data_IF_417952352511
#
_entry.id   IF_417952352511
#
_cell.length_a   1.000
_cell.length_b   1.000
_cell.length_c   1.000
_cell.angle_alpha   90.00
_cell.angle_beta   90.00
_cell.angle_gamma   90.00
#
_symmetry.space_group_name_H-M   'P 1'
#
loop_
_entity.id
_entity.type
_entity.pdbx_description
1 polymer ?
#
# COMPACT_ATOMS: atom_id res chain seq x y z
N UNK A 1 -16.72 -35.50 -6.70
CA UNK A 1 -16.88 -35.30 -7.86
C UNK A 1 -16.36 -36.33 -9.07
N UNK A 2 -17.22 -36.96 -10.40
CA UNK A 2 -17.26 -38.29 -10.94
C UNK A 2 -17.16 -39.30 -9.72
N UNK A 3 -16.29 -39.57 -8.84
CA UNK A 3 -16.39 -41.03 -8.32
C UNK A 3 -17.59 -40.82 -7.33
N UNK A 4 -17.90 -39.79 -6.75
CA UNK A 4 -18.77 -39.53 -5.75
C UNK A 4 -20.53 -40.01 -6.43
N UNK A 5 -20.36 -40.02 -7.83
CA UNK A 5 -21.54 -40.49 -8.51
C UNK A 5 -21.38 -41.37 -9.82
N UNK A 6 -20.75 -42.58 -8.96
CA UNK A 6 -20.97 -43.93 -9.72
C UNK A 6 -19.69 -44.16 -10.49
N UNK A 7 -18.71 -43.60 -11.00
CA UNK A 7 -17.81 -43.31 -11.68
C UNK A 7 -16.14 -43.88 -10.98
N UNK A 8 -15.80 -44.62 -11.82
CA UNK A 8 -14.35 -45.71 -11.27
C UNK A 8 -12.73 -44.54 -11.59
N UNK A 9 -12.08 -44.94 -10.99
CA UNK A 9 -11.30 -44.02 -11.11
C UNK A 9 -10.01 -44.93 -11.95
N UNK A 10 -9.57 -44.11 -13.13
CA UNK A 10 -8.22 -45.07 -13.75
C UNK A 10 -7.06 -43.63 -13.35
N UNK A 11 -6.94 -43.14 -12.60
CA UNK A 11 -5.71 -42.49 -12.40
C UNK A 11 -6.32 -41.07 -12.06
N UNK A 12 -5.54 -41.16 -10.66
CA UNK A 12 -5.66 -39.41 -9.85
C UNK A 12 -5.33 -38.58 -10.47
N UNK A 13 -5.82 -37.16 -10.20
CA UNK A 13 -5.52 -35.73 -10.59
C UNK A 13 -4.12 -36.04 -10.46
N UNK A 14 -2.64 -35.85 -11.59
CA UNK A 14 -1.11 -35.43 -11.37
C UNK A 14 -0.49 -35.65 -12.50
N UNK A 15 0.61 -34.72 -12.83
CA UNK A 15 1.23 -34.42 -13.88
C UNK A 15 1.82 -35.80 -14.17
N UNK A 16 1.27 -35.84 -15.87
CA UNK A 16 2.12 -36.78 -16.99
C UNK A 16 2.86 -36.26 -17.90
N UNK A 17 4.24 -36.23 -17.49
CA UNK A 17 4.88 -35.65 -18.27
C UNK A 17 5.98 -36.95 -19.26
N UNK A 18 5.32 -37.82 -19.63
CA UNK A 18 5.74 -38.52 -20.93
C UNK A 18 4.51 -38.38 -22.12
N UNK A 19 3.56 -37.30 -21.57
CA UNK A 19 2.62 -36.56 -22.78
C UNK A 19 3.52 -35.53 -23.64
N UNK A 20 3.84 -34.54 -22.45
CA UNK A 20 4.47 -33.55 -22.09
C UNK A 20 4.98 -32.89 -20.64
N UNK A 21 6.04 -31.85 -20.93
CA UNK A 21 6.78 -31.61 -18.82
C UNK A 21 5.46 -30.67 -18.29
N UNK A 22 4.06 -30.36 -18.93
CA UNK A 22 3.26 -29.64 -18.30
C UNK A 22 1.67 -30.36 -18.24
N UNK A 23 1.68 -31.49 -18.84
CA UNK A 23 0.81 -32.11 -18.66
C UNK A 23 0.20 -32.64 -17.44
N UNK A 24 -1.11 -32.00 -16.73
CA UNK A 24 -1.78 -32.56 -15.92
C UNK A 24 -3.31 -33.24 -16.07
N UNK A 25 -3.13 -34.51 -15.70
CA UNK A 25 -4.55 -35.37 -15.94
C UNK A 25 -5.05 -36.00 -15.26
N UNK A 26 -6.48 -36.12 -15.29
CA UNK A 26 -7.10 -36.62 -14.36
C UNK A 26 -7.85 -37.80 -15.13
N UNK A 27 -7.94 -39.64 -15.36
CA UNK A 27 -8.69 -40.17 -15.40
C UNK A 27 -9.62 -40.96 -15.04
N UNK A 28 -10.81 -41.36 -15.56
CA UNK A 28 -12.31 -41.98 -14.70
C UNK A 28 -12.92 -42.56 -15.82
N UNK A 29 -13.56 -43.79 -15.38
CA UNK A 29 -15.05 -44.18 -16.27
C UNK A 29 -16.63 -43.44 -15.87
N UNK A 30 -17.06 -42.92 -16.57
CA UNK A 30 -18.40 -42.70 -16.32
C UNK A 30 -19.32 -44.22 -15.85
N UNK A 31 -20.31 -44.13 -15.34
CA UNK A 31 -21.19 -45.61 -14.75
C UNK A 31 -21.28 -46.13 -16.56
N UNK A 32 -21.21 -45.82 -17.40
CA UNK A 32 -21.49 -46.67 -18.74
C UNK A 32 -20.70 -47.37 -19.12
N UNK A 33 -19.05 -46.93 -18.46
CA UNK A 33 -17.92 -47.51 -18.69
C UNK A 33 -16.79 -46.89 -20.22
N UNK A 34 -17.48 -45.61 -20.01
CA UNK A 34 -16.69 -44.60 -20.89
C UNK A 34 -15.26 -44.05 -20.03
N UNK A 35 -14.19 -43.68 -21.08
CA UNK A 35 -13.33 -43.42 -20.26
C UNK A 35 -13.07 -41.92 -20.78
N UNK A 36 -13.05 -41.36 -20.07
CA UNK A 36 -13.10 -39.43 -19.48
C UNK A 36 -11.71 -39.16 -19.28
N UNK A 37 -10.98 -37.98 -20.03
CA UNK A 37 -10.10 -37.59 -19.47
C UNK A 37 -10.05 -36.34 -19.01
N UNK A 38 -9.70 -35.53 -18.28
CA UNK A 38 -9.71 -34.04 -18.13
C UNK A 38 -8.46 -33.71 -17.81
N UNK A 39 -7.50 -32.95 -18.52
CA UNK A 39 -5.98 -32.33 -19.32
C UNK A 39 -6.27 -31.31 -18.83
N UNK A 40 -5.20 -30.05 -18.43
CA UNK A 40 -4.71 -29.25 -18.69
C UNK A 40 -3.28 -29.52 -19.16
N UNK A 41 -3.43 -28.63 -20.36
CA UNK A 41 -1.82 -28.56 -20.85
C UNK A 41 -0.92 -27.24 -20.25
N UNK A 42 -1.32 -26.04 -19.53
CA UNK A 42 -0.90 -25.33 -19.66
C UNK A 42 0.30 -25.00 -18.58
N UNK A 43 1.12 -24.90 -18.53
CA UNK A 43 2.43 -24.51 -17.56
C UNK A 43 1.73 -24.19 -16.83
N UNK A 44 2.20 -24.89 -14.85
CA UNK A 44 1.84 -24.47 -13.40
C UNK A 44 2.86 -23.39 -13.58
N UNK A 45 1.87 -22.32 -12.94
CA UNK A 45 1.85 -20.59 -13.42
C UNK A 45 3.99 -20.75 -12.50
N UNK A 46 4.63 -20.12 -13.55
CA UNK A 46 5.97 -19.91 -13.74
C UNK A 46 5.99 -18.69 -12.47
N UNK A 47 6.31 -19.13 -10.70
CA UNK A 47 7.01 -18.50 -9.82
C UNK A 47 5.82 -17.38 -9.38
N UNK A 48 4.83 -18.08 -8.95
CA UNK A 48 4.76 -17.18 -7.00
C UNK A 48 5.96 -17.40 -6.51
N UNK A 49 6.99 -17.14 -5.91
CA UNK A 49 7.53 -17.41 -5.13
C UNK A 49 7.19 -17.92 -3.72
N UNK A 50 7.89 -19.06 -3.61
CA UNK A 50 7.27 -20.08 -1.88
C UNK A 50 8.30 -20.01 -1.23
N UNK A 51 8.97 -17.94 -1.18
CA UNK A 51 9.59 -17.61 -0.03
C UNK A 51 8.58 -16.82 1.19
N UNK A 52 7.72 -16.11 -0.04
CA UNK A 52 6.99 -15.24 0.94
C UNK A 52 5.88 -15.85 1.50
N UNK A 53 5.86 -15.92 2.78
CA UNK A 53 4.48 -16.16 3.95
C UNK A 53 3.16 -15.62 3.40
N UNK A 54 2.89 -16.50 3.68
CA UNK A 54 1.29 -15.85 3.02
C UNK A 54 0.75 -14.68 3.97
N UNK A 55 0.15 -13.92 3.45
CA UNK A 55 -0.36 -12.49 4.90
C UNK A 55 -1.19 -12.43 5.81
N UNK A 56 -0.77 -12.50 6.98
CA UNK A 56 -1.80 -12.52 7.96
C UNK A 56 -3.33 -12.08 7.55
N UNK A 57 -4.03 -12.62 8.65
CA UNK A 57 -5.90 -12.17 8.21
C UNK A 57 -6.28 -11.08 8.70
N UNK A 58 -5.22 -11.20 10.03
CA UNK A 58 -5.26 -9.92 11.13
C UNK A 58 -4.16 -9.91 11.95
N UNK A 59 -3.55 -8.37 11.66
CA UNK A 59 -2.77 -8.23 13.60
C UNK A 59 -3.21 -6.57 13.98
N UNK A 60 -3.15 -6.73 15.23
CA UNK A 60 -2.99 -5.47 15.62
C UNK A 60 -2.18 -4.15 14.84
N UNK A 61 -2.51 -3.53 14.65
CA UNK A 61 -1.85 -1.75 14.09
C UNK A 61 -0.20 -2.03 15.00
N UNK A 62 -0.54 -1.94 16.43
CA UNK A 62 0.56 -1.35 17.13
C UNK A 62 1.45 -2.47 16.91
N UNK A 63 1.23 -3.87 16.92
CA UNK A 63 2.52 -4.82 16.40
C UNK A 63 3.01 -4.68 15.26
N UNK A 64 2.56 -4.11 13.87
CA UNK A 64 3.60 -4.07 13.17
C UNK A 64 4.66 -2.53 13.43
N UNK A 65 5.51 -3.28 12.85
CA UNK A 65 6.64 -2.61 13.22
C UNK A 65 6.70 -1.11 12.15
N UNK A 66 7.18 -0.25 12.97
CA UNK A 66 7.32 1.14 12.06
C UNK A 66 8.41 0.92 10.97
N UNK A 67 8.15 1.72 10.13
CA UNK A 67 9.04 1.66 8.53
C UNK A 67 10.50 2.49 9.35
N UNK A 68 11.73 1.53 8.83
CA UNK A 68 13.03 1.61 9.13
C UNK A 68 13.80 2.86 8.83
N UNK A 69 13.31 3.07 7.06
CA UNK A 69 12.87 4.55 6.75
C UNK A 69 12.10 5.35 6.95
N UNK A 70 12.82 6.85 8.21
CA UNK A 70 11.42 7.78 8.37
C UNK A 70 10.86 8.67 7.38
N UNK A 71 11.83 8.69 6.24
CA UNK A 71 10.82 9.46 5.26
C UNK A 71 12.28 9.63 3.75
N UNK A 72 11.33 9.90 2.90
CA UNK A 72 12.17 9.87 1.32
C UNK A 72 12.61 11.14 1.11
N UNK A 73 11.89 12.61 1.89
CA UNK A 73 12.65 13.54 1.43
C UNK A 73 14.33 13.90 1.42
N UNK A 74 14.78 15.12 0.64
CA UNK A 74 16.56 14.78 0.99
C UNK A 74 16.16 16.03 2.37
N UNK A 75 17.52 16.18 2.52
CA UNK A 75 17.61 17.68 3.57
C UNK A 75 17.49 18.38 2.60
N UNK A 76 17.48 19.74 3.45
CA UNK A 76 17.04 19.60 4.77
C UNK A 76 15.83 19.71 5.24
N UNK A 77 14.73 19.04 4.26
CA UNK A 77 13.77 18.71 4.56
C UNK A 77 13.27 17.31 5.18
N UNK A 78 14.65 16.56 5.36
CA UNK A 78 14.24 14.86 5.88
C UNK A 78 14.25 15.33 7.90
N UNK A 79 15.38 16.52 8.06
CA UNK A 79 15.50 16.71 9.28
C UNK A 79 13.98 17.25 10.06
N UNK A 80 13.31 17.87 9.19
CA UNK A 80 11.81 18.45 9.04
C UNK A 80 10.87 17.28 10.18
N UNK A 81 11.05 16.15 9.47
CA UNK A 81 9.94 15.26 9.95
C UNK A 81 10.32 14.14 11.26
N UNK A 82 11.61 15.56 12.08
CA UNK A 82 12.06 14.21 13.50
C UNK A 82 10.47 14.50 14.21
N UNK A 83 10.49 13.45 14.89
CA UNK A 83 9.04 12.81 15.54
C UNK A 83 8.10 12.20 15.08
N UNK A 84 8.24 12.16 13.98
CA UNK A 84 6.97 11.26 12.99
C UNK A 84 7.62 9.97 13.09
N UNK A 85 6.96 8.99 13.07
CA UNK A 85 7.07 7.59 12.44
C UNK A 85 5.73 6.88 12.16
N UNK A 86 5.96 6.05 11.08
CA UNK A 86 4.57 5.51 10.24
C UNK A 86 4.88 3.81 10.65
N UNK A 87 4.05 3.31 10.73
CA UNK A 87 3.28 2.27 10.14
C UNK A 87 2.66 1.98 9.02
N UNK A 88 3.70 0.92 8.35
CA UNK A 88 2.74 0.66 7.24
C UNK A 88 1.57 -0.44 6.98
N UNK A 89 0.71 -0.31 7.51
CA UNK A 89 -0.13 -1.36 7.80
C UNK A 89 -0.76 -2.01 6.38
N UNK A 90 -0.83 -1.51 5.79
CA UNK A 90 -1.43 -1.93 3.97
C UNK A 90 -0.59 -2.96 3.38
N UNK A 91 0.71 -2.46 3.80
CA UNK A 91 1.98 -2.91 3.47
C UNK A 91 1.79 -5.05 3.48
N UNK A 92 1.23 -5.16 4.93
CA UNK A 92 1.45 -6.33 5.90
C UNK A 92 0.44 -7.39 5.24
N UNK A 93 -0.62 -6.94 4.56
CA UNK A 93 -1.40 -7.56 3.87
C UNK A 93 -1.50 -7.74 2.33
N UNK A 94 -0.14 -7.17 1.49
CA UNK A 94 0.05 -6.78 0.04
C UNK A 94 -0.87 -5.96 -0.76
N UNK A 95 -1.56 -5.26 0.10
CA UNK A 95 -2.06 -4.28 -0.26
C UNK A 95 -1.15 -3.93 -1.33
N UNK A 96 -2.14 -3.46 -2.95
CA UNK A 96 -1.19 -2.81 -3.80
C UNK A 96 -1.57 -1.55 -4.50
N UNK A 97 -3.33 -0.99 -4.08
CA UNK A 97 -3.77 -0.28 -4.94
C UNK A 97 -3.51 1.02 -4.23
N UNK A 98 -3.53 1.09 -3.03
CA UNK A 98 -3.86 2.07 -2.25
C UNK A 98 -2.53 1.91 -0.78
N UNK A 99 -2.40 2.87 0.30
CA UNK A 99 -1.52 2.55 1.36
C UNK A 99 -2.22 2.66 2.37
N UNK A 100 -1.90 2.18 3.32
CA UNK A 100 -2.75 2.42 4.87
C UNK A 100 -1.55 2.63 6.17
N UNK A 101 -1.30 3.60 6.32
CA UNK A 101 -0.65 3.61 7.76
C UNK A 101 -1.24 4.53 8.69
N UNK A 102 -0.64 4.01 9.45
CA UNK A 102 -0.94 4.63 10.85
C UNK A 102 0.25 5.18 11.32
N UNK A 103 0.43 6.89 11.61
CA UNK A 103 1.51 7.60 12.21
C UNK A 103 0.94 8.32 13.51
N UNK A 104 1.93 8.46 14.63
CA UNK A 104 2.43 9.05 14.92
C UNK A 104 3.06 10.47 15.23
N UNK A 105 3.08 11.22 15.72
CA UNK A 105 3.74 12.50 15.96
C UNK A 105 4.38 12.76 17.65
N UNK A 106 5.27 12.89 17.40
CA UNK A 106 5.34 13.58 18.61
C UNK A 106 4.92 15.10 18.75
N UNK A 107 4.45 15.73 20.23
CA UNK A 107 4.84 17.11 20.31
C UNK A 107 5.71 18.04 19.53
N UNK A 108 5.37 18.97 18.90
CA UNK A 108 5.67 19.65 17.82
C UNK A 108 6.22 19.01 16.13
N UNK A 109 5.96 18.07 16.19
CA UNK A 109 6.49 17.29 14.74
C UNK A 109 5.16 17.05 13.49
N UNK A 110 5.25 17.03 12.87
CA UNK A 110 4.57 17.18 11.22
C UNK A 110 4.32 15.82 11.08
N UNK A 111 3.20 15.85 9.91
CA UNK A 111 2.88 14.72 8.95
C UNK A 111 3.88 14.91 7.64
N UNK A 112 3.84 15.28 7.14
CA UNK A 112 4.80 16.13 5.30
C UNK A 112 4.90 17.73 5.72
N UNK A 113 5.85 17.47 4.92
CA UNK A 113 5.73 19.27 4.53
C UNK A 113 4.62 19.66 3.35
N UNK A 114 3.92 20.67 3.29
CA UNK A 114 3.19 21.04 3.11
C UNK A 114 2.54 20.86 1.40
N UNK A 115 1.64 19.52 0.96
CA UNK A 115 1.55 19.45 -0.18
C UNK A 115 0.34 18.85 -0.96
N UNK A 116 0.29 19.51 -2.42
CA UNK A 116 -0.94 18.70 -2.89
C UNK A 116 -0.47 17.51 -3.89
N UNK A 117 -1.35 16.57 -4.19
CA UNK A 117 -1.50 15.44 -4.84
C UNK A 117 -1.86 15.81 -6.32
N UNK A 118 -1.21 15.42 -7.68
CA UNK A 118 -1.82 15.48 -8.89
C UNK A 118 -2.63 14.31 -9.37
N UNK A 119 -2.77 13.38 -8.73
CA UNK A 119 -3.51 12.79 -9.43
C UNK A 119 -3.56 11.13 -7.92
N UNK A 120 -3.22 11.33 -7.29
CA UNK A 120 -3.66 10.45 -5.79
C UNK A 120 -4.54 11.41 -5.04
N UNK A 121 -5.76 10.77 -4.60
CA UNK A 121 -6.37 10.87 -3.15
C UNK A 121 -5.59 10.47 -2.47
N UNK A 122 -6.07 11.45 -1.37
CA UNK A 122 -5.43 10.91 0.28
C UNK A 122 -6.81 11.14 0.89
N UNK A 123 -6.75 10.53 2.08
CA UNK A 123 -7.42 10.56 3.39
C UNK A 123 -7.12 10.54 4.90
N UNK A 124 -7.16 11.43 5.50
CA UNK A 124 -7.11 11.47 6.96
C UNK A 124 -7.44 10.89 7.90
N UNK A 125 -7.74 9.96 9.02
CA UNK A 125 -8.55 9.88 10.28
C UNK A 125 -7.78 9.93 11.49
N UNK A 126 -8.43 10.66 12.80
CA UNK A 126 -7.81 11.20 13.65
C UNK A 126 -8.06 10.10 14.98
N UNK A 127 -7.29 9.29 15.23
CA UNK A 127 -7.92 8.31 16.38
C UNK A 127 -7.27 8.63 17.69
N UNK A 128 -6.03 9.88 18.02
CA UNK A 128 -5.96 10.24 19.27
C UNK A 128 -5.12 11.31 19.02
N UNK A 129 -5.31 12.38 20.22
CA UNK A 129 -4.61 13.93 20.03
C UNK A 129 -5.57 14.34 19.36
N UNK A 130 -4.87 15.66 19.22
CA UNK A 130 -5.49 17.08 18.77
C UNK A 130 -4.38 17.51 17.54
N UNK A 131 -3.93 17.38 16.32
CA UNK A 131 -3.18 17.98 15.09
C UNK A 131 -3.70 19.21 14.72
N UNK A 132 -3.64 20.32 14.56
CA UNK A 132 -3.54 21.15 13.53
C UNK A 132 -3.60 20.74 12.26
N UNK A 133 -4.73 20.75 11.30
CA UNK A 133 -4.60 20.35 9.93
C UNK A 133 -4.43 22.13 9.43
N UNK A 134 -3.53 22.20 8.30
CA UNK A 134 -3.27 23.12 7.67
C UNK A 134 -3.24 23.12 6.23
N UNK A 135 -4.20 23.55 5.49
CA UNK A 135 -4.45 24.06 4.29
C UNK A 135 -4.10 25.59 3.24
N UNK A 136 -4.84 25.45 2.71
CA UNK A 136 -4.98 26.56 1.85
C UNK A 136 -6.35 28.07 2.45
N UNK A 137 -7.09 27.17 3.47
CA UNK A 137 -8.28 27.80 4.03
C UNK A 137 -8.23 27.92 4.84
N UNK A 138 -6.63 27.63 5.92
CA UNK A 138 -6.04 27.80 7.18
C UNK A 138 -6.04 26.79 7.77
N UNK A 139 -5.84 27.07 9.33
CA UNK A 139 -5.53 26.01 10.21
C UNK A 139 -6.97 26.08 10.76
N UNK A 140 -7.12 24.20 10.81
CA UNK A 140 -8.72 23.45 11.49
C UNK A 140 -7.73 22.14 12.61
N UNK A 141 -8.44 22.62 13.66
CA UNK A 141 -7.63 21.73 14.93
C UNK A 141 -8.80 20.62 14.70
N UNK A 142 -8.46 19.72 14.74
CA UNK A 142 -9.10 18.42 14.56
C UNK A 142 -8.81 17.47 15.82
N UNK A 143 -9.90 16.58 16.61
CA UNK A 143 -9.99 15.88 17.45
C UNK A 143 -10.42 14.21 17.04
N UNK A 144 -10.15 13.30 17.99
CA UNK A 144 -9.93 11.77 17.67
C UNK A 144 -11.60 11.67 17.18
N UNK A 145 -11.81 10.72 16.11
CA UNK A 145 -13.13 10.86 14.90
C UNK A 145 -13.42 11.52 14.20
N UNK A 146 -12.17 12.58 14.18
CA UNK A 146 -12.93 13.78 12.69
C UNK A 146 -11.48 13.11 11.81
N UNK A 147 -11.74 13.59 10.17
CA UNK A 147 -11.47 13.44 9.12
C UNK A 147 -11.52 14.58 8.50
N UNK A 148 -10.32 13.90 7.20
CA UNK A 148 -10.09 15.07 5.91
C UNK A 148 -10.11 14.16 4.93
N UNK A 149 -10.46 14.41 3.48
CA UNK A 149 -9.93 14.08 2.35
C UNK A 149 -9.71 15.19 1.49
N UNK A 150 -8.90 14.89 0.62
CA UNK A 150 -8.12 15.79 -0.18
C UNK A 150 -7.72 14.77 -1.85
N UNK A 151 -8.83 15.68 -2.38
CA UNK A 151 -9.25 14.99 -3.66
C UNK A 151 -7.72 15.42 -4.57
N UNK A 152 -7.53 14.61 -5.19
CA UNK A 152 -6.27 14.74 -6.48
C UNK A 152 -7.02 16.07 -6.99
N UNK A 153 -5.73 16.33 -7.53
CA UNK A 153 -5.35 17.44 -8.58
C UNK A 153 -6.05 19.21 -8.43
N UNK A 154 -6.93 18.51 -7.30
CA UNK A 154 -7.09 20.23 -6.32
C UNK A 154 -6.51 21.10 -6.06
N UNK A 155 -5.31 21.12 -6.00
CA UNK A 155 -4.20 21.78 -5.73
C UNK A 155 -4.60 22.71 -4.59
N UNK A 156 -5.39 22.32 -2.96
CA UNK A 156 -5.34 22.50 -2.03
C UNK A 156 -4.33 21.88 -1.24
N UNK A 157 -3.09 22.29 -0.89
CA UNK A 157 -2.27 21.58 -0.25
C UNK A 157 -2.12 21.83 1.64
N UNK A 158 -1.72 20.36 1.74
CA UNK A 158 -2.07 19.94 3.20
C UNK A 158 -0.89 19.66 4.21
N UNK A 159 -1.17 19.46 5.40
CA UNK A 159 -0.55 18.88 6.14
C UNK A 159 -1.04 18.81 7.53
N UNK A 160 -0.51 17.90 8.62
CA UNK A 160 -0.81 18.16 9.93
C UNK A 160 0.47 18.59 10.80
N UNK A 161 0.58 19.83 11.58
CA UNK A 161 1.10 19.53 12.58
C UNK A 161 0.47 19.29 13.98
N UNK A 162 1.41 18.59 15.27
CA UNK A 162 1.05 18.17 16.59
C UNK A 162 1.68 19.87 17.02
N UNK A 163 0.64 20.86 17.39
CA UNK A 163 0.70 21.76 18.17
C UNK A 163 0.76 21.58 20.08
N UNK A 164 0.26 20.10 20.10
CA UNK A 164 0.23 19.77 21.72
C UNK A 164 1.65 19.07 21.92
N UNK A 165 1.12 19.10 23.88
CA UNK A 165 1.88 18.29 24.65
C UNK A 165 1.74 16.45 24.38
N UNK A 166 0.92 16.31 23.68
CA UNK A 166 0.62 15.03 23.59
C UNK A 166 0.70 14.28 22.45
N UNK A 167 1.23 13.38 22.30
CA UNK A 167 0.97 12.53 20.95
C UNK A 167 -0.17 12.05 19.74
N UNK A 168 0.09 12.79 18.87
CA UNK A 168 -1.23 12.61 18.03
C UNK A 168 -1.05 11.06 17.29
N UNK A 169 -2.13 10.28 17.37
CA UNK A 169 -2.26 8.98 16.10
C UNK A 169 -3.56 9.32 15.23
N UNK A 170 -3.03 8.87 14.12
CA UNK A 170 -4.11 9.22 12.92
C UNK A 170 -4.00 7.75 11.61
N UNK A 171 -4.89 7.72 10.77
CA UNK A 171 -4.59 7.00 9.96
C UNK A 171 -4.36 8.27 8.68
N UNK A 172 -3.56 7.54 7.72
CA UNK A 172 -3.45 7.99 6.55
C UNK A 172 -3.74 6.86 5.30
N UNK A 173 -4.74 7.06 4.47
CA UNK A 173 -4.65 6.35 3.31
C UNK A 173 -4.74 7.38 2.27
N UNK A 174 -4.03 6.57 1.36
CA UNK A 174 -3.37 7.44 -0.04
C UNK A 174 -3.51 6.17 -1.54
N UNK A 175 -4.04 6.42 -2.34
CA UNK A 175 -3.50 5.76 -3.55
C UNK A 175 -2.14 5.40 -4.18
N UNK A 176 -2.21 4.37 -4.96
CA UNK A 176 -1.22 4.24 -5.46
C UNK A 176 -0.67 4.16 -7.24
N UNK A 177 -1.62 5.45 -7.29
CA UNK A 177 -1.62 5.37 -9.00
C UNK A 177 -0.30 5.76 -9.84
N UNK A 178 0.36 5.26 -10.31
CA UNK A 178 1.23 5.64 -10.84
C UNK A 178 1.88 6.99 -11.57
N UNK A 179 2.90 8.13 -11.57
CA UNK A 179 3.10 8.89 -12.52
C UNK A 179 2.40 10.18 -11.96
N UNK A 180 2.30 10.34 -10.38
CA UNK A 180 1.66 11.76 -9.57
C UNK A 180 2.76 12.19 -9.35
N UNK A 181 2.14 13.44 -8.86
CA UNK A 181 3.41 14.63 -8.56
C UNK A 181 3.21 15.45 -7.59
N UNK A 182 3.63 15.47 -6.68
CA UNK A 182 3.73 16.35 -4.87
C UNK A 182 3.87 17.40 -5.65
N UNK A 183 3.31 18.81 -5.14
CA UNK A 183 3.48 20.09 -5.21
C UNK A 183 3.17 20.34 -3.76
N UNK A 184 4.61 21.24 -3.42
CA UNK A 184 5.20 21.73 -2.40
C UNK A 184 5.01 23.73 -2.22
N UNK A 185 3.71 24.37 -1.76
CA UNK A 185 3.83 25.68 -1.97
C UNK A 185 5.09 26.09 -1.58
N UNK A 186 5.12 26.03 -0.13
CA UNK A 186 5.90 26.85 0.71
C UNK A 186 7.60 26.32 1.07
N UNK A 187 7.81 25.12 -0.17
CA UNK A 187 9.27 24.98 0.15
C UNK A 187 9.88 24.94 -1.25
N UNK A 188 10.69 25.01 -1.68
CA UNK A 188 11.71 24.82 -2.76
C UNK A 188 11.70 23.45 -3.16
N UNK A 189 10.93 22.48 -2.86
CA UNK A 189 11.12 21.06 -3.71
C UNK A 189 9.63 20.52 -4.67
N UNK A 190 9.74 19.81 -5.41
CA UNK A 190 9.03 19.08 -5.98
C UNK A 190 9.11 17.87 -6.17
N UNK A 191 8.23 16.38 -6.35
CA UNK A 191 8.46 15.66 -6.31
C UNK A 191 7.78 14.90 -7.75
N UNK A 192 8.47 14.01 -7.97
CA UNK A 192 7.74 13.16 -8.92
C UNK A 192 7.69 11.64 -8.83
N UNK A 193 6.86 11.03 -9.21
CA UNK A 193 6.64 8.86 -9.22
C UNK A 193 7.00 9.04 -10.61
N UNK A 194 8.73 8.41 -10.66
CA UNK A 194 9.23 7.34 -12.36
C UNK A 194 9.44 6.29 -11.05
N UNK A 195 8.65 5.38 -11.86
CA UNK A 195 9.35 4.02 -11.80
C UNK A 195 8.79 2.85 -10.31
N UNK A 196 7.58 3.87 -9.46
CA UNK A 196 7.34 4.10 -8.49
C UNK A 196 7.66 3.86 -7.06
N UNK A 197 9.02 5.22 -8.14
CA UNK A 197 9.43 6.06 -7.11
C UNK A 197 9.67 7.29 -6.65
N UNK A 198 9.69 7.87 -5.64
CA UNK A 198 9.31 9.39 -5.81
C UNK A 198 10.73 9.88 -5.89
N UNK A 199 10.81 10.76 -7.13
CA UNK A 199 12.45 11.32 -6.78
C UNK A 199 12.05 12.86 -6.47
N UNK A 200 12.41 13.79 -5.83
CA UNK A 200 12.68 14.68 -5.21
C UNK A 200 13.43 16.07 -6.41
N UNK A 201 13.18 17.13 -6.35
CA UNK A 201 14.12 18.14 -6.95
C UNK A 201 13.78 19.57 -6.85
N UNK A 202 14.54 20.39 -6.99
CA UNK A 202 14.13 22.03 -6.84
C UNK A 202 13.02 22.50 -7.95
N UNK A 203 12.44 23.23 -7.79
CA UNK A 203 11.45 23.65 -8.24
C UNK A 203 11.80 23.80 -9.70
N UNK A 204 13.20 24.48 -9.53
CA UNK A 204 14.13 24.57 -11.28
C UNK A 204 14.52 23.52 -11.52
N UNK A 205 13.90 22.68 -10.89
CA UNK A 205 14.66 21.06 -11.82
C UNK A 205 16.26 20.27 -11.25
N UNK A 206 16.62 21.09 -10.65
CA UNK A 206 18.24 21.06 -10.24
C UNK A 206 17.75 19.65 -8.99
N UNK A 207 18.29 18.39 -9.54
CA UNK A 207 18.42 17.64 -8.06
C UNK A 207 18.92 17.92 -6.43
N UNK A 208 18.21 17.25 -5.50
CA UNK A 208 18.91 17.36 -4.17
C UNK A 208 19.99 16.64 -4.39
N UNK A 209 21.34 17.28 -3.54
CA UNK A 209 22.38 16.41 -2.76
C UNK A 209 22.24 15.30 -2.09
#
# INVERSE_FOLDING_TARGET
MALAHGGTSEGAPGLRPHYHPHYYGAYFRDPDGNKLAVACHEPPPQHADATASRPPVAVRAADVAPRARQTNYPEPFATRMAGRSKRALGDVFGLANFGVNLTRLAPGAMSSLRHAHTRQDEFVYVLQGHPTLHTDEGRTPLAPGQCAGFRAGSGNAHHLINETDQDVLYLEVGDRLPGDEGRYPDDDIQAVMVDGRWRFAHKNGEPYA
#
